data_IF_771695815402
#
_entry.id   IF_771695815402
#
_cell.length_a   1.000
_cell.length_b   1.000
_cell.length_c   1.000
_cell.angle_alpha   90.00
_cell.angle_beta   90.00
_cell.angle_gamma   90.00
#
_symmetry.space_group_name_H-M   'P 1'
#
loop_
_entity.id
_entity.type
_entity.pdbx_description
1 polymer ?
#
# COMPACT_ATOMS: atom_id res chain seq x y z
N UNK A 1 -4.81 -37.32 37.55
CA UNK A 1 -3.68 -36.34 38.02
C UNK A 1 -3.09 -35.79 37.57
N UNK A 2 -3.12 -34.42 36.69
CA UNK A 2 -3.46 -33.49 37.98
C UNK A 2 -3.61 -32.49 36.85
N UNK A 3 -4.84 -31.51 36.94
CA UNK A 3 -4.93 -30.53 36.06
C UNK A 3 -4.93 -29.17 36.30
N UNK A 4 -3.50 -28.39 36.05
CA UNK A 4 -3.51 -27.06 36.43
C UNK A 4 -4.46 -25.96 35.99
N UNK A 5 -5.24 -25.64 36.74
CA UNK A 5 -5.86 -23.98 36.54
C UNK A 5 -5.38 -23.09 36.56
N UNK A 6 -4.96 -22.30 35.97
CA UNK A 6 -4.35 -21.04 35.87
C UNK A 6 -5.32 -19.71 36.46
N UNK A 7 -5.60 -19.37 37.29
CA UNK A 7 -7.40 -18.72 38.31
C UNK A 7 -6.17 -17.30 38.21
N UNK A 8 -6.45 -16.24 36.76
CA UNK A 8 -5.85 -14.87 37.24
C UNK A 8 -7.28 -14.01 38.27
N UNK A 9 -6.76 -14.04 39.19
CA UNK A 9 -7.49 -12.76 40.33
C UNK A 9 -7.52 -11.90 39.32
N UNK A 10 -9.01 -10.81 39.18
CA UNK A 10 -9.07 -9.34 39.07
C UNK A 10 -9.32 -9.04 40.51
N UNK A 11 -8.63 -7.79 41.48
CA UNK A 11 -9.01 -7.55 42.69
C UNK A 11 -8.77 -6.03 42.60
N UNK A 12 -8.90 -4.72 41.95
CA UNK A 12 -8.13 -3.27 42.30
C UNK A 12 -9.49 -2.42 42.01
N UNK A 13 -10.23 -2.58 42.90
CA UNK A 13 -11.24 -0.90 42.89
C UNK A 13 -10.36 0.73 43.59
N UNK A 14 -10.38 1.36 42.19
CA UNK A 14 -9.71 2.71 42.60
C UNK A 14 -11.14 3.41 42.50
N UNK A 15 -12.03 3.99 43.20
CA UNK A 15 -12.60 5.36 43.22
C UNK A 15 -12.07 6.50 43.37
N UNK A 16 -11.96 7.51 42.33
CA UNK A 16 -12.01 8.43 42.40
C UNK A 16 -12.85 10.09 41.83
N UNK A 17 -13.86 10.45 42.33
CA UNK A 17 -14.84 11.42 42.24
C UNK A 17 -13.97 12.64 41.44
N UNK A 18 -14.37 13.32 41.08
CA UNK A 18 -14.56 15.24 40.66
C UNK A 18 -13.33 15.35 39.42
N UNK A 19 -14.18 15.91 38.15
CA UNK A 19 -15.08 17.20 38.86
C UNK A 19 -15.91 17.63 37.01
N UNK A 20 -16.87 17.51 37.27
CA UNK A 20 -17.68 18.18 35.76
C UNK A 20 -17.52 19.65 35.84
N UNK A 21 -17.07 20.11 34.47
CA UNK A 21 -17.12 21.69 34.04
C UNK A 21 -17.52 21.91 32.58
N UNK A 22 -18.64 22.69 32.42
CA UNK A 22 -19.51 22.68 32.06
C UNK A 22 -19.12 23.53 30.34
N UNK A 23 -20.67 23.20 29.34
CA UNK A 23 -20.40 23.56 28.42
C UNK A 23 -20.11 24.82 27.98
N UNK A 24 -20.13 25.20 26.57
CA UNK A 24 -20.69 26.05 25.10
C UNK A 24 -19.63 25.70 24.29
N UNK A 25 -20.26 25.59 23.15
CA UNK A 25 -19.72 26.25 21.97
C UNK A 25 -21.42 25.95 20.49
N UNK A 26 -22.02 26.51 20.91
CA UNK A 26 -22.81 26.80 19.58
C UNK A 26 -22.08 26.55 17.91
N UNK A 27 -22.99 26.06 17.18
CA UNK A 27 -22.86 26.13 16.00
C UNK A 27 -23.69 26.41 15.22
N UNK A 28 -24.16 27.37 15.36
CA UNK A 28 -25.36 28.54 13.94
C UNK A 28 -25.57 27.33 13.24
N UNK A 29 -27.04 26.36 13.07
CA UNK A 29 -27.90 25.60 12.38
C UNK A 29 -28.53 27.52 11.53
N UNK A 30 -28.15 27.51 10.06
CA UNK A 30 -28.68 28.20 9.19
C UNK A 30 -29.49 27.75 8.90
N UNK A 31 -31.24 28.12 9.34
CA UNK A 31 -32.15 27.88 8.26
C UNK A 31 -32.45 28.62 7.42
N UNK A 32 -32.90 27.43 6.03
CA UNK A 32 -33.47 28.12 5.32
C UNK A 32 -34.81 27.60 4.88
N UNK A 33 -35.96 27.96 4.97
CA UNK A 33 -37.64 28.00 5.30
C UNK A 33 -37.96 27.53 4.31
N UNK A 34 -39.22 27.36 3.91
CA UNK A 34 -39.93 26.58 3.67
C UNK A 34 -40.41 27.39 1.92
N UNK A 35 -40.76 26.49 1.20
CA UNK A 35 -41.14 27.26 -0.61
C UNK A 35 -42.39 26.12 -0.54
N UNK A 36 -43.57 26.14 -1.24
CA UNK A 36 -44.86 25.38 -1.28
C UNK A 36 -44.76 24.73 -2.35
N UNK A 37 -45.78 23.64 -2.22
CA UNK A 37 -45.83 22.47 -3.60
C UNK A 37 -47.27 23.57 -4.20
N UNK A 38 -47.15 23.23 -5.46
CA UNK A 38 -47.94 23.31 -6.65
C UNK A 38 -48.19 22.33 -7.39
N UNK A 39 -49.25 21.79 -7.79
CA UNK A 39 -50.23 20.62 -8.09
C UNK A 39 -49.97 20.52 -9.95
N UNK A 40 -50.12 19.79 -10.86
CA UNK A 40 -51.00 19.26 -11.77
C UNK A 40 -50.68 20.32 -13.10
N UNK A 41 -50.12 19.66 -14.08
CA UNK A 41 -50.60 19.36 -15.25
C UNK A 41 -49.95 18.29 -16.42
N UNK A 42 -50.38 17.84 -17.65
CA UNK A 42 -49.89 16.86 -18.83
C UNK A 42 -49.84 18.09 -19.04
N UNK A 43 -48.58 17.06 -20.82
CA UNK A 43 -48.63 17.55 -21.97
C UNK A 43 -47.53 17.91 -22.50
N UNK A 44 -46.69 17.08 -23.68
CA UNK A 44 -46.96 17.75 -25.16
C UNK A 44 -45.45 16.85 -25.48
N UNK A 45 -45.78 15.30 -26.37
CA UNK A 45 -44.53 15.05 -27.20
C UNK A 45 -44.06 15.83 -27.89
N UNK A 46 -42.60 16.36 -27.63
CA UNK A 46 -42.04 16.82 -29.42
C UNK A 46 -41.32 16.03 -29.75
N UNK A 47 -40.84 16.14 -30.73
CA UNK A 47 -40.04 15.04 -31.61
C UNK A 47 -38.92 15.86 -31.78
N UNK A 48 -37.56 15.37 -31.79
CA UNK A 48 -36.41 15.51 -31.78
C UNK A 48 -36.16 15.73 -33.16
N UNK A 49 -35.70 17.22 -33.41
CA UNK A 49 -34.93 17.87 -34.57
C UNK A 49 -33.59 17.55 -34.27
N UNK A 50 -32.97 16.82 -36.24
CA UNK A 50 -32.13 16.45 -36.29
C UNK A 50 -31.02 17.65 -36.09
N UNK A 51 -30.01 17.75 -35.31
CA UNK A 51 -29.20 18.81 -35.48
C UNK A 51 -27.88 18.59 -35.77
N UNK A 52 -27.30 18.91 -36.89
CA UNK A 52 -26.22 18.78 -37.93
C UNK A 52 -24.77 19.05 -36.99
N UNK A 53 -24.15 18.11 -37.44
CA UNK A 53 -22.58 17.87 -36.84
C UNK A 53 -21.57 18.79 -37.31
N UNK A 54 -21.22 19.88 -36.55
CA UNK A 54 -20.46 20.41 -36.95
C UNK A 54 -18.90 20.10 -36.71
N UNK A 55 -18.16 19.22 -37.31
CA UNK A 55 -16.41 19.10 -37.27
C UNK A 55 -15.86 19.98 -37.01
N UNK A 56 -15.17 20.54 -35.57
CA UNK A 56 -14.15 21.32 -35.54
C UNK A 56 -13.04 20.42 -35.56
N UNK A 57 -12.41 20.82 -36.65
CA UNK A 57 -10.73 20.37 -36.95
C UNK A 57 -9.74 20.69 -36.20
N UNK A 58 -9.75 20.89 -34.80
CA UNK A 58 -9.03 22.08 -34.14
C UNK A 58 -8.43 21.23 -32.93
N UNK A 59 -8.21 19.87 -32.85
CA UNK A 59 -7.80 19.17 -31.64
C UNK A 59 -6.90 18.35 -32.08
N UNK A 60 -6.05 18.48 -32.94
CA UNK A 60 -4.71 17.32 -33.26
C UNK A 60 -3.55 17.82 -33.39
N UNK A 61 -3.26 19.62 -32.59
CA UNK A 61 -2.15 19.49 -32.15
C UNK A 61 -1.89 19.85 -31.26
N UNK A 62 -2.63 19.52 -30.70
CA UNK A 62 -2.05 19.89 -28.97
C UNK A 62 -2.02 18.43 -28.28
N UNK A 63 -1.89 17.23 -28.86
CA UNK A 63 -1.52 15.71 -28.52
C UNK A 63 -0.46 15.44 -28.70
N UNK A 64 0.69 16.38 -29.36
CA UNK A 64 2.21 15.55 -29.43
C UNK A 64 2.70 16.49 -28.58
N UNK A 65 2.47 17.84 -28.38
CA UNK A 65 3.45 18.66 -27.42
C UNK A 65 3.26 17.80 -26.07
N UNK A 66 2.55 17.39 -25.42
CA UNK A 66 1.95 16.78 -23.99
C UNK A 66 2.46 15.49 -23.89
N UNK A 67 3.07 15.02 -24.96
CA UNK A 67 4.05 13.48 -24.65
C UNK A 67 5.34 13.57 -24.32
N UNK A 68 6.16 14.05 -25.16
CA UNK A 68 7.42 14.36 -24.46
C UNK A 68 7.73 14.79 -23.12
N UNK A 69 6.97 15.62 -22.46
CA UNK A 69 7.25 16.75 -21.09
C UNK A 69 6.55 15.32 -20.08
N UNK A 70 6.10 14.42 -20.28
CA UNK A 70 5.47 13.41 -19.17
C UNK A 70 6.54 11.99 -19.43
N UNK A 71 7.03 11.78 -20.37
CA UNK A 71 7.83 10.59 -20.75
C UNK A 71 9.05 11.23 -20.04
N UNK A 72 9.93 12.31 -20.45
CA UNK A 72 11.01 12.80 -19.40
C UNK A 72 10.69 12.95 -18.03
N UNK A 73 9.73 13.15 -17.18
CA UNK A 73 9.79 13.25 -15.59
C UNK A 73 9.28 12.12 -15.00
N UNK A 74 8.73 10.68 -15.35
CA UNK A 74 8.30 9.59 -15.03
C UNK A 74 10.45 8.65 -15.54
N UNK A 75 10.67 9.22 -15.98
CA UNK A 75 12.29 8.25 -16.18
C UNK A 75 13.25 9.11 -15.83
N UNK A 76 12.93 10.36 -14.85
CA UNK A 76 13.97 10.64 -14.27
C UNK A 76 13.53 10.66 -12.40
N UNK A 77 12.77 10.00 -12.32
CA UNK A 77 12.05 9.47 -10.81
C UNK A 77 12.51 7.92 -10.50
N UNK A 78 13.09 7.12 -11.35
CA UNK A 78 13.96 5.74 -11.08
C UNK A 78 15.44 5.53 -11.84
N UNK A 79 15.58 6.76 -12.34
CA UNK A 79 16.80 6.83 -12.15
C UNK A 79 18.32 7.92 -11.43
N UNK A 80 17.54 8.56 -10.56
CA UNK A 80 18.10 9.50 -9.73
C UNK A 80 18.41 8.47 -8.30
N UNK A 81 20.03 8.16 -8.63
CA UNK A 81 20.55 7.59 -6.84
C UNK A 81 20.69 6.07 -6.66
N UNK A 82 20.28 5.43 -7.45
CA UNK A 82 21.06 4.13 -7.03
C UNK A 82 22.51 3.71 -7.51
N UNK A 83 23.84 4.18 -6.98
CA UNK A 83 25.23 4.13 -7.40
C UNK A 83 25.17 2.65 -7.04
N UNK A 84 25.80 1.84 -7.81
CA UNK A 84 25.77 0.76 -7.70
C UNK A 84 26.83 0.62 -6.30
N UNK A 85 26.17 -0.16 -5.13
CA UNK A 85 26.52 -0.26 -3.81
C UNK A 85 27.49 -1.32 -4.25
N UNK A 86 28.66 -0.97 -3.88
CA UNK A 86 29.83 -2.48 -4.18
C UNK A 86 29.50 -3.32 -3.04
N UNK A 87 29.30 -4.75 -3.27
CA UNK A 87 28.69 -6.13 -3.30
C UNK A 87 29.57 -6.54 -1.58
N UNK A 88 30.72 -5.77 -1.49
CA UNK A 88 31.00 -6.10 0.46
C UNK A 88 30.33 -5.11 1.25
N UNK A 89 30.06 -4.39 0.77
CA UNK A 89 29.00 -3.63 1.87
C UNK A 89 27.54 -4.12 1.92
N UNK A 90 26.78 -5.36 1.69
CA UNK A 90 25.48 -5.41 1.97
C UNK A 90 25.41 -6.06 2.77
N UNK A 91 24.69 -5.65 3.93
CA UNK A 91 24.53 -6.45 5.73
C UNK A 91 24.00 -8.23 5.29
N UNK A 92 25.06 -8.85 5.84
CA UNK A 92 24.43 -10.37 6.39
C UNK A 92 22.62 -10.30 5.89
N UNK A 93 22.49 -11.44 5.47
CA UNK A 93 20.97 -11.92 4.82
C UNK A 93 20.54 -12.20 6.24
N UNK A 94 19.19 -11.66 6.60
CA UNK A 94 18.74 -12.35 7.61
C UNK A 94 17.61 -12.75 7.77
N UNK A 95 17.67 -14.01 7.65
CA UNK A 95 16.56 -15.54 7.36
C UNK A 95 15.20 -15.05 8.21
N UNK A 96 15.54 -14.73 9.75
CA UNK A 96 14.15 -14.33 10.28
C UNK A 96 12.96 -13.54 9.72
N UNK A 97 13.16 -12.77 8.79
CA UNK A 97 11.77 -12.44 7.45
C UNK A 97 11.60 -13.21 6.76
N UNK A 98 12.17 -14.01 6.31
CA UNK A 98 11.51 -15.45 5.18
C UNK A 98 10.72 -15.84 6.38
N UNK A 99 11.04 -16.69 7.44
CA UNK A 99 10.88 -17.36 8.50
C UNK A 99 9.08 -16.74 8.71
N UNK A 100 8.98 -15.66 9.08
CA UNK A 100 7.83 -14.61 9.41
C UNK A 100 6.83 -14.62 8.47
N UNK A 101 7.61 -14.34 6.91
CA UNK A 101 6.84 -14.85 5.74
C UNK A 101 5.92 -15.80 5.24
N UNK A 102 7.09 -17.01 5.59
CA UNK A 102 6.67 -18.53 5.47
C UNK A 102 5.68 -19.14 6.88
N UNK A 103 5.63 -18.51 7.96
CA UNK A 103 4.89 -18.63 9.12
C UNK A 103 3.60 -17.74 8.99
N UNK A 104 3.32 -16.92 8.19
CA UNK A 104 2.10 -16.33 7.53
C UNK A 104 1.69 -16.68 6.06
N UNK A 105 2.43 -17.92 5.48
CA UNK A 105 2.08 -18.14 4.67
C UNK A 105 2.78 -19.80 3.99
N UNK A 106 2.42 -20.60 4.69
CA UNK A 106 3.39 -21.98 4.79
C UNK A 106 3.32 -22.77 3.95
N UNK A 107 2.97 -22.18 2.42
CA UNK A 107 2.85 -22.96 1.36
C UNK A 107 3.98 -22.10 0.32
N UNK A 108 4.42 -21.02 0.86
CA UNK A 108 5.23 -20.04 -0.20
C UNK A 108 6.27 -20.19 0.47
N UNK A 109 7.66 -20.35 -0.55
CA UNK A 109 8.75 -20.21 0.09
C UNK A 109 9.81 -18.93 -0.48
N UNK A 110 10.11 -17.91 0.54
CA UNK A 110 10.50 -16.87 0.28
C UNK A 110 11.70 -16.36 0.60
N UNK A 111 12.80 -16.53 -0.71
CA UNK A 111 13.61 -15.70 -0.91
C UNK A 111 13.97 -14.94 -0.11
N UNK A 112 15.40 -14.62 1.38
CA UNK A 112 15.19 -14.28 2.39
C UNK A 112 15.50 -12.60 2.02
N UNK A 113 16.67 -12.20 0.54
CA UNK A 113 16.60 -11.51 0.29
C UNK A 113 15.44 -10.21 -0.33
N UNK A 114 14.52 -11.05 -0.54
CA UNK A 114 12.75 -10.36 -1.15
C UNK A 114 12.39 -10.16 -0.04
N UNK A 115 12.26 -11.34 0.94
CA UNK A 115 11.43 -10.52 2.61
C UNK A 115 11.79 -10.27 3.00
N UNK A 116 13.53 -10.09 2.83
CA UNK A 116 14.02 -8.20 3.64
C UNK A 116 13.27 -7.44 2.71
N UNK A 117 13.30 -7.41 1.60
CA UNK A 117 13.21 -5.73 0.70
C UNK A 117 11.54 -5.39 1.10
N UNK A 118 10.55 -6.80 0.95
CA UNK A 118 9.17 -6.43 1.33
C UNK A 118 8.85 -6.18 2.50
N UNK A 119 9.80 -6.24 3.60
CA UNK A 119 9.69 -5.77 5.00
C UNK A 119 10.41 -4.84 5.61
N UNK A 120 11.25 -4.06 4.88
CA UNK A 120 11.76 -2.90 4.82
C UNK A 120 10.98 -1.65 4.28
N UNK A 121 10.52 -0.63 4.75
CA UNK A 121 9.98 0.57 4.72
C UNK A 121 10.78 1.38 4.22
N UNK A 122 10.68 2.66 3.16
CA UNK A 122 11.34 3.77 3.27
C UNK A 122 12.19 4.50 4.16
N UNK A 123 11.32 4.63 5.14
CA UNK A 123 11.22 5.86 6.34
C UNK A 123 12.83 5.10 7.22
N UNK A 124 13.31 3.42 6.69
CA UNK A 124 14.45 2.92 7.57
C UNK A 124 15.56 3.12 7.13
N UNK A 125 16.25 3.38 7.67
CA UNK A 125 17.77 3.70 7.32
C UNK A 125 18.73 2.31 6.71
N UNK A 126 18.42 1.74 6.83
CA UNK A 126 18.41 0.13 5.78
C UNK A 126 17.74 -0.02 4.24
N UNK A 127 16.88 1.16 3.98
CA UNK A 127 15.99 1.64 2.82
C UNK A 127 16.96 1.35 1.70
N UNK A 128 18.45 1.98 2.18
CA UNK A 128 19.71 2.26 0.64
C UNK A 128 20.09 1.15 0.30
N UNK A 129 19.78 -0.32 0.89
CA UNK A 129 19.58 -1.63 0.58
C UNK A 129 18.32 -2.47 -0.03
N UNK A 130 17.66 -1.60 -0.38
CA UNK A 130 16.08 -1.85 -0.72
C UNK A 130 15.23 -1.53 0.01
N UNK A 131 14.29 -1.37 -0.24
CA UNK A 131 12.58 -1.30 0.42
C UNK A 131 11.40 -1.80 -0.61
N UNK A 132 10.59 -1.53 0.00
CA UNK A 132 9.58 -2.27 -0.13
C UNK A 132 8.20 -1.21 -1.33
N UNK A 133 8.85 -0.11 -2.21
CA UNK A 133 7.75 0.44 -2.73
C UNK A 133 7.17 -0.25 -4.37
N UNK A 134 8.44 -0.82 -4.64
CA UNK A 134 8.21 -1.52 -5.91
C UNK A 134 7.60 -1.97 -6.20
N UNK A 135 7.42 -2.86 -4.66
CA UNK A 135 6.54 -4.61 -4.64
C UNK A 135 4.92 -3.81 -4.31
N UNK A 136 5.61 -2.86 -3.32
CA UNK A 136 3.95 -1.75 -2.65
C UNK A 136 3.21 -1.46 -3.92
N UNK A 137 3.62 -0.96 -4.68
CA UNK A 137 3.03 -0.52 -6.40
C UNK A 137 2.45 -1.75 -7.01
N UNK A 138 3.40 -2.82 -7.02
CA UNK A 138 2.74 -4.12 -7.77
C UNK A 138 1.48 -4.58 -7.09
N UNK A 139 1.96 -4.53 -5.79
CA UNK A 139 0.80 -5.20 -4.77
C UNK A 139 -0.37 -4.24 -5.06
N UNK A 140 -0.81 -3.05 -4.82
CA UNK A 140 -1.81 -2.37 -4.95
C UNK A 140 -2.66 -2.53 -5.93
N UNK A 141 -1.83 -2.88 -7.55
CA UNK A 141 -2.28 -2.76 -8.59
C UNK A 141 -3.62 -4.32 -8.17
N UNK A 142 -2.64 -5.18 -8.38
CA UNK A 142 -2.96 -6.65 -8.08
C UNK A 142 -4.10 -7.13 -6.87
N UNK A 143 -3.99 -5.99 -5.90
CA UNK A 143 -5.28 -6.03 -4.91
C UNK A 143 -6.17 -5.12 -5.32
N UNK A 144 -6.31 -4.09 -5.64
CA UNK A 144 -7.50 -3.46 -6.53
C UNK A 144 -8.15 -4.25 -7.74
N UNK A 145 -7.13 -4.95 -8.57
CA UNK A 145 -7.91 -5.68 -9.62
C UNK A 145 -8.50 -6.90 -8.87
N UNK A 146 -7.85 -7.67 -7.99
CA UNK A 146 -8.52 -9.11 -7.76
C UNK A 146 -9.71 -8.76 -6.45
N UNK A 147 -9.80 -7.10 -6.17
CA UNK A 147 -10.97 -6.30 -5.56
C UNK A 147 -12.57 -5.91 -6.35
N UNK A 148 -12.00 -5.76 -7.43
CA UNK A 148 -13.28 -5.31 -8.61
C UNK A 148 -13.20 -6.98 -9.44
N UNK A 149 -12.71 -7.73 -9.60
CA UNK A 149 -12.93 -9.02 -10.32
C UNK A 149 -14.03 -9.51 -9.49
N UNK A 150 -13.85 -9.45 -8.00
CA UNK A 150 -14.38 -10.00 -7.12
C UNK A 150 -16.16 -9.53 -7.19
N UNK A 151 -15.94 -7.98 -7.13
CA UNK A 151 -16.91 -7.16 -6.67
C UNK A 151 -17.67 -7.35 -8.18
N UNK A 152 -17.40 -7.05 -8.97
CA UNK A 152 -17.97 -7.71 -10.87
C UNK A 152 -18.78 -9.34 -10.49
N UNK A 153 -17.92 -9.94 -9.89
CA UNK A 153 -18.74 -11.43 -10.20
C UNK A 153 -20.29 -10.98 -8.85
N UNK A 154 -20.00 -10.52 -7.89
CA UNK A 154 -21.54 -10.12 -7.07
C UNK A 154 -22.42 -9.81 -7.86
N UNK A 155 -23.81 -9.56 -7.27
CA UNK A 155 -25.15 -9.05 -8.05
C UNK A 155 -24.76 -7.89 -7.31
N UNK A 156 -24.61 -6.87 -7.74
CA UNK A 156 -24.32 -5.65 -7.74
C UNK A 156 -25.93 -4.89 -7.81
N UNK A 157 -26.25 -3.77 -6.88
CA UNK A 157 -27.37 -2.99 -7.01
C UNK A 157 -27.07 -1.61 -7.43
N UNK A 158 -27.71 -1.11 -8.48
CA UNK A 158 -27.51 0.00 -9.09
C UNK A 158 -26.93 1.29 -8.08
N UNK A 159 -26.98 1.26 -7.14
CA UNK A 159 -26.28 1.83 -6.00
C UNK A 159 -25.12 2.15 -5.41
N UNK A 160 -24.38 1.24 -6.03
CA UNK A 160 -23.38 0.57 -5.90
C UNK A 160 -21.67 1.35 -6.80
N UNK A 161 -21.71 2.30 -5.81
CA UNK A 161 -20.34 2.52 -6.39
C UNK A 161 -18.92 1.85 -5.89
N UNK A 162 -18.96 1.04 -7.30
CA UNK A 162 -17.11 0.10 -6.88
C UNK A 162 -16.04 0.79 -6.67
N UNK A 163 -16.11 1.95 -7.00
CA UNK A 163 -14.55 2.73 -6.99
C UNK A 163 -14.25 3.09 -5.41
N UNK A 164 -15.44 3.81 -5.10
CA UNK A 164 -15.80 4.08 -3.23
C UNK A 164 -16.01 2.75 -3.03
N UNK A 165 -15.93 1.60 -3.06
CA UNK A 165 -16.25 0.48 -2.04
C UNK A 165 -14.36 0.07 -2.05
N UNK A 166 -13.98 0.08 -3.25
CA UNK A 166 -12.54 -0.63 -3.72
C UNK A 166 -11.58 0.48 -2.93
N UNK A 167 -12.07 1.91 -3.06
CA UNK A 167 -10.60 2.91 -2.03
C UNK A 167 -10.71 2.42 -0.70
N UNK A 168 -12.25 2.62 0.21
CA UNK A 168 -12.49 2.47 0.99
C UNK A 168 -11.84 0.96 1.81
N UNK A 169 -12.20 0.12 1.06
CA UNK A 169 -11.60 -1.26 1.56
C UNK A 169 -10.56 -1.40 1.35
N UNK A 170 -9.80 -1.19 0.39
CA UNK A 170 -8.44 -0.79 0.08
C UNK A 170 -7.63 -0.13 1.06
N UNK A 171 -7.73 0.97 1.95
CA UNK A 171 -7.65 1.97 2.61
C UNK A 171 -6.28 1.46 3.42
N UNK A 172 -5.32 2.02 2.93
CA UNK A 172 -4.10 1.26 3.75
C UNK A 172 -4.09 1.28 5.53
N UNK A 173 -4.82 2.27 6.32
CA UNK A 173 -5.01 2.16 6.85
C UNK A 173 -6.41 1.18 7.89
N UNK A 174 -7.49 1.02 7.08
CA UNK A 174 -7.83 -0.56 6.79
C UNK A 174 -6.83 -1.48 7.01
N UNK A 175 -6.41 -1.78 5.87
CA UNK A 175 -5.06 -2.84 6.03
C UNK A 175 -4.46 -3.20 6.85
N UNK A 176 -4.04 -1.97 7.54
CA UNK A 176 -2.88 -2.32 8.26
C UNK A 176 -3.41 -2.84 10.03
N UNK A 177 -4.30 -2.06 9.86
CA UNK A 177 -5.40 -2.04 11.19
C UNK A 177 -5.88 -3.50 11.35
N UNK A 178 -6.48 -3.60 10.14
CA UNK A 178 -7.12 -5.74 10.25
C UNK A 178 -6.31 -6.71 9.71
N UNK A 179 -5.69 -6.30 8.54
CA UNK A 179 -4.88 -7.89 7.88
C UNK A 179 -3.09 -7.43 8.59
N UNK A 180 -2.58 -6.16 8.17
CA UNK A 180 -1.59 -5.98 8.74
C UNK A 180 -0.80 -6.30 10.12
N UNK A 181 -1.82 -6.20 11.12
CA UNK A 181 -1.81 -6.40 12.96
C UNK A 181 -1.96 -8.10 13.05
N UNK A 182 -2.77 -8.44 12.13
CA UNK A 182 -2.90 -10.00 12.27
C UNK A 182 -2.18 -10.64 11.87
N UNK A 183 -1.49 -10.17 10.82
CA UNK A 183 0.11 -10.72 10.12
C UNK A 183 1.26 -10.66 11.12
N UNK A 184 0.92 -9.38 11.98
CA UNK A 184 2.19 -9.30 13.11
C UNK A 184 3.40 -9.01 12.56
N UNK A 185 2.78 -7.71 11.55
CA UNK A 185 4.03 -7.19 10.93
C UNK A 185 4.58 -5.79 11.58
N UNK A 186 3.78 -5.20 12.56
CA UNK A 186 4.11 -4.74 13.29
C UNK A 186 5.59 -5.01 14.28
N UNK A 187 5.97 -5.89 14.44
CA UNK A 187 7.34 -7.00 15.47
C UNK A 187 7.97 -6.92 14.51
N UNK A 188 7.64 -7.24 13.10
CA UNK A 188 8.97 -7.90 12.41
C UNK A 188 9.73 -6.50 11.21
N UNK A 189 8.56 -5.15 10.66
CA UNK A 189 8.65 -4.12 9.94
C UNK A 189 9.89 -3.30 10.38
N UNK A 190 10.76 -3.06 9.58
CA UNK A 190 11.92 -2.15 9.41
C UNK A 190 11.29 -1.06 8.77
N UNK A 191 11.01 -0.07 10.10
CA UNK A 191 10.40 1.18 9.70
C UNK A 191 10.97 1.85 10.96
N UNK A 192 11.42 3.79 10.39
CA UNK A 192 10.84 4.48 11.58
C UNK A 192 10.17 5.30 11.64
N UNK A 193 9.52 5.67 13.02
CA UNK A 193 7.98 6.18 13.24
C UNK A 193 8.62 7.69 13.37
N UNK A 194 7.43 8.92 12.83
CA UNK A 194 7.55 10.10 12.58
C UNK A 194 7.71 10.78 13.95
N UNK A 195 7.05 10.27 14.71
CA UNK A 195 7.16 10.77 16.60
C UNK A 195 8.49 10.57 17.21
N UNK A 196 8.67 11.75 18.14
CA UNK A 196 9.81 11.01 18.25
C UNK A 196 9.87 9.60 19.81
N UNK A 197 11.09 9.71 20.21
CA UNK A 197 11.57 8.36 21.01
C UNK A 197 10.80 8.52 22.52
N UNK A 198 10.78 9.91 22.85
CA UNK A 198 10.61 10.38 23.93
C UNK A 198 8.93 10.27 24.26
N UNK A 199 8.02 10.34 23.54
CA UNK A 199 6.43 10.49 22.74
C UNK A 199 5.99 8.76 22.55
N UNK A 200 7.15 7.99 22.32
CA UNK A 200 6.37 6.53 22.22
C UNK A 200 6.75 5.72 23.03
N UNK A 201 6.97 6.24 24.03
CA UNK A 201 7.36 5.54 25.46
C UNK A 201 5.47 5.93 26.47
N UNK A 202 5.29 6.69 25.94
CA UNK A 202 4.10 7.44 26.63
C UNK A 202 2.77 6.87 26.13
N UNK A 203 3.04 5.83 25.09
CA UNK A 203 2.43 5.81 23.46
C UNK A 203 1.86 4.31 23.17
N UNK A 204 2.70 3.23 23.75
CA UNK A 204 2.45 2.16 23.59
C UNK A 204 1.32 1.27 24.27
N UNK A 205 0.51 2.03 24.86
CA UNK A 205 -0.93 1.67 25.73
C UNK A 205 -2.02 2.39 25.05
N UNK A 206 -2.04 3.21 23.89
CA UNK A 206 -3.31 3.53 23.09
C UNK A 206 -3.42 3.38 21.59
N UNK A 207 -4.54 2.73 21.55
CA UNK A 207 -4.51 2.97 19.61
C UNK A 207 -4.96 3.83 18.96
N UNK A 208 -5.11 5.06 19.61
CA UNK A 208 -5.28 6.25 18.76
C UNK A 208 -4.32 6.85 18.58
N UNK A 209 -2.80 6.12 19.41
CA UNK A 209 -1.85 7.15 19.26
C UNK A 209 -0.97 6.22 18.55
N UNK A 210 -1.11 4.99 18.26
CA UNK A 210 -0.74 4.34 17.12
C UNK A 210 -0.87 4.58 15.66
N UNK A 211 -2.40 5.23 15.83
CA UNK A 211 -2.87 5.15 14.21
C UNK A 211 -1.69 6.69 14.00
N UNK A 212 -1.85 7.76 14.97
CA UNK A 212 -0.85 9.28 14.82
C UNK A 212 0.44 8.60 14.64
N UNK A 213 1.39 7.36 14.93
CA UNK A 213 2.19 7.42 14.88
C UNK A 213 3.25 6.60 13.27
N UNK A 214 1.65 7.03 12.10
CA UNK A 214 1.67 6.46 11.55
C UNK A 214 2.20 4.59 11.02
N UNK A 215 1.57 3.80 12.19
CA UNK A 215 2.37 2.27 12.11
C UNK A 215 1.05 2.04 10.95
N UNK A 216 -0.32 1.93 11.58
CA UNK A 216 -1.35 1.30 10.63
C UNK A 216 -1.09 1.81 9.15
N UNK A 217 -0.81 2.60 8.93
CA UNK A 217 -0.08 3.31 7.57
C UNK A 217 0.54 2.46 6.50
N UNK A 218 1.72 2.50 7.20
CA UNK A 218 2.95 1.76 6.92
C UNK A 218 2.88 -0.03 7.06
N UNK A 219 1.72 -0.23 8.06
CA UNK A 219 1.33 -1.64 7.94
C UNK A 219 0.90 -2.21 6.95
N UNK A 220 -0.26 -1.29 6.41
CA UNK A 220 -1.13 -1.08 5.49
C UNK A 220 0.13 -1.56 3.75
N UNK A 221 0.83 -0.50 3.43
CA UNK A 221 1.56 -0.48 2.31
C UNK A 221 2.77 -1.26 2.33
N UNK A 222 2.95 -2.15 3.47
CA UNK A 222 3.70 -3.46 3.84
C UNK A 222 2.68 -4.74 3.17
N UNK A 223 1.44 -4.80 3.82
CA UNK A 223 0.51 -5.56 3.43
C UNK A 223 0.24 -5.74 1.51
N UNK A 224 0.62 -4.64 0.85
CA UNK A 224 0.40 -4.75 -0.18
C UNK A 224 1.71 -5.27 -0.96
N UNK A 225 2.86 -4.37 0.03
CA UNK A 225 3.88 -4.98 -0.74
C UNK A 225 4.38 -6.46 -0.86
N UNK A 226 3.73 -7.02 0.27
CA UNK A 226 3.83 -8.85 0.72
C UNK A 226 2.68 -9.41 -0.71
N UNK A 227 1.63 -8.99 -1.38
CA UNK A 227 0.96 -9.07 -2.22
C UNK A 227 1.81 -8.80 -3.52
N UNK A 228 2.54 -7.86 -3.50
CA UNK A 228 3.38 -7.83 -5.30
C UNK A 228 4.96 -8.20 -5.29
N UNK A 229 5.04 -8.76 -3.66
CA UNK A 229 6.24 -9.97 -3.30
C UNK A 229 6.20 -11.22 -4.09
N UNK A 230 4.41 -11.19 -3.53
CA UNK A 230 3.99 -13.04 -3.88
C UNK A 230 3.44 -13.01 -5.73
N UNK A 231 2.69 -11.91 -5.53
CA UNK A 231 3.15 -12.01 -7.33
C UNK A 231 4.28 -11.69 -8.15
N UNK A 232 4.98 -11.29 -7.64
CA UNK A 232 6.28 -11.43 -8.68
C UNK A 232 7.53 -12.06 -8.55
N UNK A 233 7.24 -13.24 -7.07
CA UNK A 233 7.86 -14.56 -7.13
C UNK A 233 7.45 -15.40 -7.68
N UNK A 234 5.71 -15.62 -7.27
CA UNK A 234 5.22 -16.85 -6.79
C UNK A 234 4.06 -17.21 -8.29
N UNK A 235 4.10 -15.33 -8.61
CA UNK A 235 2.63 -15.41 -10.04
C UNK A 235 1.78 -14.67 -9.65
N UNK A 236 0.87 -14.25 -10.39
CA UNK A 236 -0.68 -13.80 -10.36
C UNK A 236 -1.94 -14.93 -9.64
N UNK A 237 -1.68 -15.74 -10.04
CA UNK A 237 -3.05 -17.09 -9.40
C UNK A 237 -2.50 -17.84 -8.05
N UNK A 238 -0.97 -17.31 -7.41
CA UNK A 238 -0.81 -17.43 -6.33
C UNK A 238 -1.23 -16.13 -5.45
N UNK A 239 -1.17 -14.94 -5.61
CA UNK A 239 -1.15 -13.72 -5.50
C UNK A 239 -3.07 -13.89 -5.36
N UNK A 240 -3.33 -14.12 -5.98
CA UNK A 240 -5.25 -14.22 -6.18
C UNK A 240 -5.62 -14.93 -5.07
N UNK A 241 -5.17 -15.83 -5.12
CA UNK A 241 -5.22 -17.34 -4.18
C UNK A 241 -5.14 -16.74 -2.55
N UNK A 242 -4.20 -16.12 -2.07
CA UNK A 242 -3.73 -15.40 -1.13
C UNK A 242 -5.02 -14.30 -0.76
N UNK A 243 -5.04 -13.33 -1.89
CA UNK A 243 -6.10 -12.19 -1.57
C UNK A 243 -7.79 -12.73 -1.23
N UNK A 244 -8.25 -13.77 -1.99
CA UNK A 244 -9.60 -14.72 -1.61
C UNK A 244 -8.78 -15.11 -0.01
N UNK A 245 -8.15 -16.01 -0.14
CA UNK A 245 -8.21 -16.78 1.72
C UNK A 245 -7.55 -16.56 2.71
N UNK A 246 -6.78 -15.25 2.46
CA UNK A 246 -6.19 -14.37 3.88
C UNK A 246 -6.49 -12.79 3.65
N UNK A 247 -6.65 -12.24 2.75
CA UNK A 247 -6.68 -10.68 3.17
C UNK A 247 -8.96 -10.56 2.78
N UNK A 248 -9.29 -10.94 1.66
CA UNK A 248 -10.39 -10.74 1.75
C UNK A 248 -11.52 -11.06 2.81
N UNK A 249 -11.44 -12.08 3.63
CA UNK A 249 -12.14 -12.72 5.22
C UNK A 249 -12.16 -11.71 6.06
N UNK A 250 -10.91 -10.79 6.11
CA UNK A 250 -10.58 -9.61 7.08
C UNK A 250 -11.10 -8.49 6.36
N UNK A 251 -11.45 -8.12 5.25
CA UNK A 251 -12.03 -6.79 5.09
C UNK A 251 -13.71 -6.70 5.07
N UNK A 252 -14.26 -7.74 5.80
CA UNK A 252 -15.43 -7.56 6.65
C UNK A 252 -15.67 -7.30 8.16
N UNK A 253 -15.91 -5.57 8.03
CA UNK A 253 -15.65 -5.19 9.43
C UNK A 253 -17.53 -4.82 9.52
N UNK A 254 -17.92 -5.63 9.46
CA UNK A 254 -19.39 -5.89 9.72
C UNK A 254 -20.27 -4.48 9.55
N UNK A 255 -20.89 -3.78 10.50
CA UNK A 255 -21.44 -2.57 10.60
C UNK A 255 -21.00 -1.40 10.42
N UNK A 256 -19.66 -1.46 10.19
CA UNK A 256 -18.61 -0.49 10.17
C UNK A 256 -18.66 0.37 8.72
N UNK A 257 -18.53 1.45 8.41
CA UNK A 257 -18.74 2.01 7.01
C UNK A 257 -17.41 1.93 6.47
N UNK A 258 -16.30 1.49 7.23
CA UNK A 258 -14.79 0.91 6.39
C UNK A 258 -15.34 -0.30 6.02
N UNK A 259 -14.26 -0.93 5.06
CA UNK A 259 -14.38 -1.98 4.73
C UNK A 259 -15.75 -2.81 3.48
N UNK A 260 -16.06 -3.57 3.51
CA UNK A 260 -16.68 -4.50 2.29
C UNK A 260 -18.14 -4.26 3.41
N UNK A 261 -19.30 -4.14 2.81
CA UNK A 261 -20.31 -4.50 3.02
C UNK A 261 -20.78 -5.64 2.82
N UNK A 262 -21.94 -6.63 4.48
CA UNK A 262 -21.88 -7.40 4.42
C UNK A 262 -22.76 -8.00 3.55
N UNK A 263 -23.44 -7.68 2.34
CA UNK A 263 -24.34 -7.97 1.14
C UNK A 263 -23.13 -9.07 0.26
N UNK A 264 -21.46 -8.78 0.54
CA UNK A 264 -21.32 -9.71 -0.23
C UNK A 264 -20.49 -10.54 0.42
N UNK A 265 -20.16 -10.93 1.82
CA UNK A 265 -19.74 -11.61 2.72
C UNK A 265 -20.11 -13.13 2.28
N UNK A 266 -21.17 -13.74 2.26
CA UNK A 266 -21.91 -15.08 2.11
C UNK A 266 -20.68 -15.29 0.10
N UNK A 267 -20.90 -14.74 -0.57
CA UNK A 267 -19.95 -14.86 -1.64
C UNK A 267 -18.73 -14.93 -1.67
N UNK A 268 -18.10 -14.16 -0.85
CA UNK A 268 -16.75 -13.72 -0.46
C UNK A 268 -16.32 -15.65 0.23
N UNK A 269 -17.04 -15.73 1.11
CA UNK A 269 -16.72 -17.34 2.44
C UNK A 269 -16.87 -18.40 1.39
N UNK A 270 -17.58 -18.06 0.25
CA UNK A 270 -18.03 -19.03 -0.88
C UNK A 270 -16.77 -19.71 -1.57
N UNK A 271 -16.36 -18.35 -1.96
CA UNK A 271 -14.85 -18.53 -2.87
C UNK A 271 -13.79 -18.74 -1.85
N UNK A 272 -13.54 -18.30 -0.80
CA UNK A 272 -12.46 -18.55 0.10
C UNK A 272 -12.48 -20.06 0.42
N UNK A 273 -13.56 -20.87 0.66
CA UNK A 273 -13.74 -21.33 0.76
C UNK A 273 -13.03 -22.66 -0.29
N UNK A 274 -13.60 -22.78 -1.78
CA UNK A 274 -13.28 -22.83 -2.69
C UNK A 274 -11.79 -22.80 -2.90
N UNK A 275 -10.90 -21.76 -2.81
CA UNK A 275 -9.58 -21.46 -3.10
C UNK A 275 -8.81 -21.89 -1.97
N UNK A 276 -9.48 -22.38 -1.30
CA UNK A 276 -8.72 -23.34 0.11
C UNK A 276 -8.64 -24.81 0.07
N UNK A 277 -9.69 -25.59 -0.46
CA UNK A 277 -10.26 -27.05 -0.59
C UNK A 277 -9.34 -27.65 -2.32
N UNK A 278 -8.44 -26.63 -3.36
CA UNK A 278 -7.55 -27.07 -4.08
C UNK A 278 -6.65 -27.72 -3.76
N UNK A 279 -6.50 -29.04 -3.69
CA UNK A 279 -5.21 -29.88 -4.10
C UNK A 279 -4.00 -29.11 -4.91
N UNK A 280 -2.96 -29.08 -4.63
CA UNK A 280 -1.98 -28.64 -4.69
C UNK A 280 -1.22 -30.03 -5.45
N UNK A 281 -1.70 -30.55 -6.70
CA UNK A 281 -1.01 -32.03 -7.44
C UNK A 281 -0.88 -30.93 -8.79
N UNK A 282 -0.73 -29.67 -8.83
CA UNK A 282 0.26 -29.23 -10.08
C UNK A 282 1.89 -29.17 -9.63
N UNK A 283 2.23 -30.26 -10.56
CA UNK A 283 4.21 -30.13 -10.46
C UNK A 283 4.01 -29.19 -10.13
N UNK A 284 5.40 -28.63 -8.75
CA UNK A 284 5.71 -27.29 -9.07
C UNK A 284 6.49 -27.06 -10.37
N UNK A 285 6.07 -25.84 -10.67
CA UNK A 285 6.59 -24.93 -11.98
C UNK A 285 8.17 -24.80 -11.79
N UNK A 286 8.59 -25.15 -12.15
CA UNK A 286 10.05 -24.44 -12.50
C UNK A 286 10.58 -23.22 -12.25
N UNK A 287 10.65 -22.55 -11.21
CA UNK A 287 10.75 -21.12 -10.93
C UNK A 287 11.45 -20.32 -12.29
N UNK A 288 10.61 -19.27 -12.78
CA UNK A 288 11.61 -19.06 -14.09
C UNK A 288 12.99 -18.75 -13.75
N UNK A 289 14.06 -19.35 -14.34
CA UNK A 289 15.75 -19.23 -14.15
C UNK A 289 15.35 -17.94 -14.64
N UNK A 290 15.82 -16.66 -13.73
CA UNK A 290 16.36 -15.29 -13.79
C UNK A 290 17.71 -15.44 -14.58
N UNK A 291 17.46 -15.97 -15.93
CA UNK A 291 18.82 -16.15 -16.65
C UNK A 291 19.42 -15.00 -16.35
N UNK A 292 20.47 -14.92 -15.48
CA UNK A 292 21.53 -14.05 -15.97
C UNK A 292 22.24 -14.07 -17.12
N UNK A 293 21.52 -13.26 -17.79
CA UNK A 293 22.14 -13.39 -19.62
C UNK A 293 23.39 -12.67 -19.37
N UNK A 294 24.28 -13.61 -19.78
CA UNK A 294 25.75 -12.91 -19.86
C UNK A 294 25.56 -12.23 -20.83
N UNK A 295 25.59 -10.68 -20.32
CA UNK A 295 25.40 -9.65 -21.32
C UNK A 295 27.01 -9.93 -21.73
N UNK A 296 26.70 -10.33 -23.63
CA UNK A 296 27.83 -10.60 -24.30
C UNK A 296 28.68 -9.25 -24.04
N UNK A 297 30.38 -9.16 -23.89
CA UNK A 297 31.31 -8.61 -23.85
C UNK A 297 31.22 -7.36 -24.69
N UNK A 298 30.80 -6.45 -24.27
CA UNK A 298 30.77 -4.82 -25.12
C UNK A 298 32.30 -5.01 -25.84
N UNK A 299 32.35 -5.20 -27.09
CA UNK A 299 33.52 -4.68 -27.87
C UNK A 299 34.67 -3.27 -27.46
N UNK A 300 35.54 -3.14 -27.31
CA UNK A 300 36.68 -2.60 -27.00
C UNK A 300 36.15 -0.80 -27.45
N UNK A 301 35.87 -0.40 -25.97
CA UNK A 301 35.74 1.13 -26.12
C UNK A 301 37.36 1.74 -27.34
N UNK A 302 36.88 2.26 -28.42
CA UNK A 302 37.83 3.15 -29.33
C UNK A 302 38.32 3.85 -28.37
N UNK A 303 39.97 4.16 -27.89
CA UNK A 303 40.58 5.41 -27.09
C UNK A 303 40.46 6.40 -28.20
N UNK A 304 39.59 7.13 -27.36
CA UNK A 304 39.41 8.60 -28.07
C UNK A 304 41.15 9.46 -27.51
N UNK A 305 41.56 9.64 -28.19
CA UNK A 305 42.93 10.37 -28.14
C UNK A 305 43.13 11.78 -27.60
N UNK A 306 43.16 12.11 -26.30
CA UNK A 306 43.98 13.55 -26.28
C UNK A 306 43.29 15.01 -26.63
N UNK A 307 42.53 15.29 -25.46
CA UNK A 307 42.07 16.97 -25.11
C UNK A 307 42.64 17.31 -24.29
N UNK A 308 43.18 18.55 -24.16
CA UNK A 308 44.14 19.61 -22.99
C UNK A 308 43.78 19.93 -21.90
N UNK A 309 44.25 19.37 -20.82
CA UNK A 309 44.10 19.97 -19.68
C UNK A 309 43.83 21.67 -19.69
N UNK A 310 42.44 21.88 -18.71
CA UNK A 310 42.48 23.58 -18.63
C UNK A 310 41.84 22.98 -16.90
N UNK A 311 43.36 22.66 -16.28
CA UNK A 311 43.03 23.26 -14.78
C UNK A 311 43.50 24.35 -14.38
N UNK A 312 42.47 25.48 -13.88
CA UNK A 312 42.45 26.21 -13.26
C UNK A 312 41.70 26.52 -12.34
N UNK A 313 42.41 26.45 -11.11
CA UNK A 313 42.60 27.67 -9.46
C UNK A 313 40.89 27.57 -8.83
N UNK A 314 40.67 26.35 -7.58
CA UNK A 314 39.91 26.86 -7.05
C UNK A 314 40.48 26.65 -5.16
N UNK A 315 41.64 27.16 -5.47
CA UNK A 315 42.22 27.39 -3.91
C UNK A 315 42.39 28.80 -3.40
N UNK A 316 41.52 29.32 -2.65
CA UNK A 316 41.72 30.62 -1.77
C UNK A 316 40.53 31.57 -1.50
N UNK A 317 40.11 31.50 0.00
CA UNK A 317 39.72 32.24 0.34
C UNK A 317 38.64 31.21 1.67
N UNK A 318 39.31 31.34 2.52
CA UNK A 318 38.70 31.33 3.68
C UNK A 318 39.39 31.48 5.33
N UNK A 319 39.82 32.65 5.22
CA UNK A 319 40.58 33.18 6.54
C UNK A 319 40.81 34.56 6.61
N UNK A 320 39.81 35.08 7.56
CA UNK A 320 39.78 36.78 8.26
C UNK A 320 38.29 36.78 8.72
N UNK A 321 38.52 37.00 10.11
CA UNK A 321 37.82 38.22 10.97
C UNK A 321 36.83 36.67 12.40
N UNK A 322 37.97 36.91 13.52
CA UNK A 322 37.42 36.62 14.71
C UNK A 322 37.99 38.05 15.24
N UNK A 323 37.43 38.92 15.72
CA UNK A 323 37.70 40.29 16.47
C UNK A 323 37.74 39.32 18.24
N UNK A 324 38.18 39.34 18.90
CA UNK A 324 38.41 40.06 19.95
C UNK A 324 38.17 41.32 20.87
#
# INVERSE_FOLDING_TARGET
MSSSVCRLRLSGHFSRQLRVAPASRRLSRRQLSDAPSTSSEPGTVREPEASKSHESSSSRLAASEFKEEVEETYAQATNSHFAPTKKSDIPPVEPYFAEHLEGVFPTLKFPPELARRILTHSSHPAAIYGHNAVYGFLGRRALESYLMLFLHSCSLQPSHDLEDIASRALNSYVLGEHIGSQWGLGRILRWTPTVSRDNLDKVSSNPTVLRSAGLYKVQGDTVAAVIGGIFYQFGAVEAHRVFHTRILPHLFLGRKTEGLSEVFHRKALAISQSMSDEPQDIPPRTAPQTSTSNVGALPPRRKVSDSPSIAMNFKRELAKKIPL
#
